data_IF_527532456166
#
_entry.id   IF_527532456166
#
_cell.length_a   1.000
_cell.length_b   1.000
_cell.length_c   1.000
_cell.angle_alpha   90.00
_cell.angle_beta   90.00
_cell.angle_gamma   90.00
#
_symmetry.space_group_name_H-M   'P 1'
#
loop_
_entity.id
_entity.type
_entity.pdbx_description
1 polymer ?
#
# COMPACT_ATOMS: atom_id res chain seq x y z
N UNK A 1 1.51 8.10 41.44
CA UNK A 1 0.77 7.01 39.87
C UNK A 1 1.08 8.05 39.24
N UNK A 2 2.76 7.62 38.04
CA UNK A 2 2.91 8.43 37.18
C UNK A 2 1.83 7.76 36.19
N UNK A 3 0.74 8.94 35.26
CA UNK A 3 0.07 8.36 34.27
C UNK A 3 0.51 7.89 33.32
N UNK A 4 0.15 5.99 32.33
CA UNK A 4 1.07 5.88 31.59
C UNK A 4 0.62 7.34 30.21
N UNK A 5 1.49 7.68 30.07
CA UNK A 5 1.64 8.40 28.66
C UNK A 5 2.22 8.11 27.19
N UNK A 6 0.75 7.81 26.57
CA UNK A 6 0.85 6.74 25.39
C UNK A 6 0.87 7.46 24.28
N UNK A 7 0.77 9.11 24.44
CA UNK A 7 1.11 9.79 22.96
C UNK A 7 1.51 11.30 23.28
N UNK A 8 2.97 11.69 22.82
CA UNK A 8 3.05 12.74 22.80
C UNK A 8 2.77 14.05 22.73
N UNK A 9 3.39 15.25 22.83
CA UNK A 9 2.58 16.68 22.45
C UNK A 9 2.46 16.62 20.60
N UNK A 10 1.51 17.31 20.52
CA UNK A 10 1.92 17.47 18.75
C UNK A 10 2.91 17.84 18.39
N UNK A 11 3.13 17.89 17.40
CA UNK A 11 4.83 18.46 16.90
C UNK A 11 4.05 20.14 16.01
N UNK A 12 5.57 20.86 16.35
CA UNK A 12 5.29 22.16 15.81
C UNK A 12 5.15 21.87 13.97
N UNK A 13 4.87 23.08 13.55
CA UNK A 13 4.51 22.63 12.07
C UNK A 13 5.51 22.56 11.12
N UNK A 14 7.10 22.79 11.69
CA UNK A 14 8.12 22.61 11.10
C UNK A 14 8.65 21.24 10.90
N UNK A 15 8.24 20.44 12.25
CA UNK A 15 9.00 19.26 12.57
C UNK A 15 7.85 18.47 12.50
N UNK A 16 8.18 17.27 12.21
CA UNK A 16 7.38 15.63 12.52
C UNK A 16 7.08 15.30 13.70
N UNK A 17 6.10 14.94 13.91
CA UNK A 17 5.37 14.38 15.27
C UNK A 17 6.56 13.27 15.49
N UNK A 18 6.77 13.35 16.68
CA UNK A 18 7.91 11.96 17.48
C UNK A 18 7.34 10.67 18.15
N UNK A 19 7.01 10.00 18.17
CA UNK A 19 5.93 8.75 18.57
C UNK A 19 6.84 8.22 19.96
N UNK A 20 6.01 7.83 20.72
CA UNK A 20 6.35 7.25 22.10
C UNK A 20 7.07 5.75 21.94
N UNK A 21 7.61 5.13 22.73
CA UNK A 21 8.08 3.76 22.70
C UNK A 21 6.98 2.90 22.38
N UNK A 22 5.64 3.34 22.78
CA UNK A 22 4.54 2.21 22.59
C UNK A 22 4.24 2.78 21.45
N UNK A 23 4.07 3.69 20.68
CA UNK A 23 3.55 4.03 19.25
C UNK A 23 4.66 3.08 18.02
N UNK A 24 6.21 3.54 18.80
CA UNK A 24 6.95 2.39 18.02
C UNK A 24 6.71 1.07 17.51
N UNK A 25 6.42 0.54 18.87
CA UNK A 25 6.65 -0.82 19.07
C UNK A 25 5.17 -1.42 18.15
N UNK A 26 4.20 -0.40 17.93
CA UNK A 26 2.76 -0.83 17.68
C UNK A 26 3.00 -0.55 16.30
N UNK A 27 3.31 0.62 15.61
CA UNK A 27 3.68 0.75 14.19
C UNK A 27 4.96 -0.65 13.85
N UNK A 28 5.45 -1.07 14.12
CA UNK A 28 6.34 -2.32 13.58
C UNK A 28 5.59 -3.14 13.44
N UNK A 29 5.08 -3.69 15.35
CA UNK A 29 4.41 -4.95 15.12
C UNK A 29 3.20 -5.15 13.99
N UNK A 30 2.31 -3.66 13.73
CA UNK A 30 1.12 -4.10 13.06
C UNK A 30 1.68 -4.30 11.56
N UNK A 31 3.09 -3.95 10.61
CA UNK A 31 3.52 -4.27 9.40
C UNK A 31 4.43 -5.53 9.43
N UNK A 32 5.16 -5.56 10.30
CA UNK A 32 6.01 -6.69 10.86
C UNK A 32 5.26 -7.95 10.54
N UNK A 33 3.78 -8.55 11.18
CA UNK A 33 3.04 -9.44 11.27
C UNK A 33 3.03 -9.95 9.42
N UNK A 34 2.93 -9.05 8.72
CA UNK A 34 2.09 -9.28 7.02
C UNK A 34 3.39 -8.92 6.69
N UNK A 35 4.43 -9.60 7.14
CA UNK A 35 6.09 -9.18 5.85
C UNK A 35 5.80 -10.94 5.39
N UNK A 36 6.16 -12.05 6.02
CA UNK A 36 5.91 -13.51 6.19
C UNK A 36 4.00 -13.52 5.16
N UNK A 37 3.29 -13.48 5.58
CA UNK A 37 2.00 -13.38 4.61
C UNK A 37 1.69 -12.60 3.43
N UNK A 38 2.52 -11.64 3.19
CA UNK A 38 3.04 -11.25 1.90
C UNK A 38 3.77 -11.82 1.24
N UNK A 39 4.81 -12.34 1.34
CA UNK A 39 5.76 -13.21 0.94
C UNK A 39 5.10 -14.27 0.62
N UNK A 40 4.52 -15.31 1.57
CA UNK A 40 3.76 -16.80 0.68
C UNK A 40 2.79 -16.39 -0.52
N UNK A 41 2.22 -15.24 0.18
CA UNK A 41 0.77 -14.63 -1.12
C UNK A 41 1.51 -14.16 -1.87
N UNK A 42 2.78 -14.28 -2.50
CA UNK A 42 3.16 -13.73 -3.82
C UNK A 42 3.59 -14.52 -4.50
N UNK A 43 4.48 -15.90 -3.76
CA UNK A 43 4.72 -17.02 -3.97
C UNK A 43 3.64 -18.03 -4.56
N UNK A 44 2.67 -17.59 -4.02
CA UNK A 44 1.01 -18.74 -4.17
C UNK A 44 0.48 -18.11 -5.42
N UNK A 45 0.29 -16.96 -5.92
CA UNK A 45 0.26 -16.26 -7.01
C UNK A 45 0.85 -16.70 -8.03
N UNK A 46 2.41 -16.77 -7.84
CA UNK A 46 3.11 -17.34 -8.79
C UNK A 46 2.92 -18.42 -9.32
N UNK A 47 2.96 -19.42 -8.48
CA UNK A 47 2.79 -21.08 -8.53
C UNK A 47 1.28 -21.62 -9.21
N UNK A 48 0.30 -20.17 -8.98
CA UNK A 48 -1.01 -20.69 -9.42
C UNK A 48 -1.14 -19.73 -11.13
N UNK A 49 -0.05 -19.13 -11.23
CA UNK A 49 -0.38 -18.77 -12.67
C UNK A 49 0.37 -19.54 -13.85
N UNK A 50 -0.42 -19.95 -14.91
CA UNK A 50 -0.61 -20.71 -15.66
C UNK A 50 -0.32 -19.91 -17.28
N UNK A 51 -0.15 -18.53 -17.34
CA UNK A 51 0.66 -17.88 -18.38
C UNK A 51 1.37 -16.84 -17.59
N UNK A 52 2.28 -16.35 -18.87
CA UNK A 52 3.65 -15.57 -18.77
C UNK A 52 3.02 -13.77 -18.36
N UNK A 53 1.50 -13.83 -18.68
CA UNK A 53 1.07 -12.01 -17.97
C UNK A 53 0.32 -12.62 -16.67
N UNK A 54 0.20 -13.86 -16.40
CA UNK A 54 -0.14 -14.01 -15.34
C UNK A 54 0.93 -14.19 -14.06
N UNK A 55 1.91 -14.69 -14.29
CA UNK A 55 3.28 -14.37 -13.99
C UNK A 55 4.29 -13.41 -13.32
N UNK A 56 3.88 -12.40 -14.56
CA UNK A 56 4.46 -11.04 -14.65
C UNK A 56 3.46 -10.47 -13.25
N UNK A 57 2.04 -10.75 -13.39
CA UNK A 57 1.25 -9.58 -12.40
C UNK A 57 1.38 -10.15 -11.31
N UNK A 58 1.63 -11.73 -10.75
CA UNK A 58 2.25 -12.41 -9.73
C UNK A 58 3.14 -11.36 -9.05
N UNK A 59 4.48 -11.53 -9.64
CA UNK A 59 5.66 -10.81 -9.49
C UNK A 59 5.33 -9.58 -8.99
N UNK A 60 5.17 -8.84 -9.52
CA UNK A 60 4.66 -7.50 -9.42
C UNK A 60 3.75 -7.18 -8.40
N UNK A 61 2.44 -7.58 -8.54
CA UNK A 61 2.06 -7.78 -7.44
C UNK A 61 2.29 -7.86 -5.48
N UNK A 62 3.31 -9.27 -5.64
CA UNK A 62 4.09 -9.84 -4.55
C UNK A 62 4.67 -9.66 -4.22
N UNK A 63 5.93 -8.65 -4.99
CA UNK A 63 7.17 -7.62 -5.21
C UNK A 63 6.53 -6.27 -4.37
N UNK A 64 5.57 -5.86 -4.67
CA UNK A 64 5.23 -4.39 -4.09
C UNK A 64 4.33 -4.66 -2.94
N UNK A 65 3.62 -6.04 -2.51
CA UNK A 65 3.04 -5.48 -1.06
C UNK A 65 4.17 -6.70 -0.17
N UNK A 66 4.86 -7.33 -0.40
CA UNK A 66 5.84 -7.55 0.29
C UNK A 66 7.32 -6.35 0.86
N UNK A 67 7.53 -5.31 -0.67
CA UNK A 67 8.25 -4.12 0.03
C UNK A 67 7.32 -3.44 0.63
N UNK A 68 6.22 -3.34 0.39
CA UNK A 68 4.94 -2.49 1.39
C UNK A 68 5.76 -2.40 2.77
N UNK A 69 5.19 -3.61 3.36
CA UNK A 69 5.24 -4.35 4.65
C UNK A 69 6.76 -4.35 5.09
N UNK A 70 7.77 -4.69 4.43
CA UNK A 70 9.38 -4.81 5.07
C UNK A 70 10.05 -3.25 5.09
N UNK A 71 9.68 -2.34 3.96
CA UNK A 71 9.95 -0.97 4.09
C UNK A 71 9.52 -0.43 4.78
N UNK A 72 8.61 -0.52 5.33
CA UNK A 72 7.84 0.49 6.65
C UNK A 72 8.28 -0.42 8.02
N UNK A 73 8.62 -1.41 8.38
CA UNK A 73 9.31 -2.08 9.64
C UNK A 73 10.28 -1.82 9.65
N UNK A 74 11.53 -1.86 8.10
CA UNK A 74 12.50 -1.57 8.32
C UNK A 74 12.83 -0.04 9.17
N UNK A 75 12.06 0.62 8.26
CA UNK A 75 12.07 2.41 8.63
C UNK A 75 11.63 2.84 9.95
N UNK A 76 10.07 2.15 10.85
CA UNK A 76 10.06 1.97 11.78
C UNK A 76 11.07 1.61 13.24
N UNK A 77 11.93 0.32 12.55
CA UNK A 77 12.40 -0.39 13.65
C UNK A 77 13.89 0.64 13.75
N UNK A 78 14.19 1.05 12.61
CA UNK A 78 15.47 2.61 12.51
C UNK A 78 15.35 3.50 13.04
N UNK A 79 13.92 4.02 12.82
CA UNK A 79 13.25 5.52 13.56
C UNK A 79 13.20 5.12 15.07
N UNK A 80 13.01 3.54 15.53
CA UNK A 80 13.16 3.55 17.16
C UNK A 80 14.37 3.02 17.84
N UNK A 81 15.29 2.47 17.09
CA UNK A 81 16.70 1.96 17.37
C UNK A 81 17.29 2.75 17.15
N UNK A 82 17.56 3.20 16.12
CA UNK A 82 18.77 4.39 15.43
C UNK A 82 18.42 5.87 14.95
N UNK A 83 17.92 5.96 15.82
CA UNK A 83 16.92 7.72 16.00
C UNK A 83 18.45 8.70 15.85
N UNK A 84 19.61 7.99 16.45
CA UNK A 84 21.22 9.12 16.30
C UNK A 84 21.78 9.12 14.37
N UNK A 85 20.75 8.57 14.26
CA UNK A 85 21.48 7.97 12.73
C UNK A 85 20.24 8.57 11.71
N UNK A 86 20.24 9.81 11.96
CA UNK A 86 19.62 10.96 11.56
C UNK A 86 19.44 10.67 9.27
N UNK A 87 20.46 10.68 9.28
CA UNK A 87 20.56 9.83 7.56
C UNK A 87 20.17 8.72 7.07
N UNK A 88 19.96 7.63 7.93
CA UNK A 88 19.47 6.10 7.38
C UNK A 88 18.48 6.65 7.86
N UNK A 89 17.94 7.09 8.84
CA UNK A 89 16.46 7.88 9.32
C UNK A 89 15.46 8.34 8.21
N UNK A 90 15.97 9.08 7.36
CA UNK A 90 16.05 10.18 6.30
C UNK A 90 15.84 9.20 5.15
N UNK A 91 16.81 8.57 5.17
CA UNK A 91 16.41 7.69 3.01
C UNK A 91 15.43 6.47 3.94
N UNK A 92 15.68 6.15 4.80
CA UNK A 92 13.97 4.79 5.01
C UNK A 92 12.97 5.51 4.86
N UNK A 93 13.22 6.50 5.41
CA UNK A 93 11.24 7.10 4.94
C UNK A 93 11.07 7.85 4.06
N UNK A 94 12.05 8.38 3.27
CA UNK A 94 12.08 8.45 1.92
C UNK A 94 11.05 7.01 1.09
N UNK A 95 11.92 6.16 1.74
CA UNK A 95 11.97 4.86 0.81
C UNK A 95 10.26 3.93 1.31
N UNK A 96 10.07 4.34 2.37
CA UNK A 96 8.86 4.06 3.16
C UNK A 96 7.42 4.88 2.39
N UNK A 97 7.99 6.18 1.90
CA UNK A 97 6.50 6.82 0.88
C UNK A 97 6.90 6.21 -0.41
N UNK A 98 8.21 6.80 -0.95
CA UNK A 98 8.10 5.46 -2.16
C UNK A 98 7.28 4.13 -2.46
N UNK A 99 7.17 3.25 -1.21
CA UNK A 99 6.78 2.32 -1.84
C UNK A 99 5.34 2.47 -1.72
N UNK A 100 4.91 3.04 -1.43
CA UNK A 100 3.01 3.18 -1.50
C UNK A 100 2.99 3.92 -2.70
N UNK A 101 4.01 4.58 -3.65
CA UNK A 101 3.58 4.55 -4.86
C UNK A 101 3.51 3.39 -5.72
N UNK A 102 4.56 2.43 -5.80
CA UNK A 102 5.02 1.20 -5.85
C UNK A 102 3.61 0.10 -6.05
N UNK A 103 3.20 0.68 -4.38
CA UNK A 103 2.60 -0.75 -4.56
C UNK A 103 1.35 -0.47 -4.77
N UNK A 104 0.59 1.20 -4.76
CA UNK A 104 -0.41 1.21 -5.44
C UNK A 104 -0.54 0.68 -7.14
N UNK A 105 0.72 0.84 -7.69
CA UNK A 105 0.94 0.77 -9.53
C UNK A 105 0.71 -1.29 -9.28
N UNK A 106 1.24 -2.09 -8.31
CA UNK A 106 1.53 -3.45 -8.43
C UNK A 106 0.05 -3.86 -8.22
N UNK A 107 -0.80 -3.14 -7.23
CA UNK A 107 -2.40 -3.71 -6.94
C UNK A 107 -2.72 -3.46 -8.19
N UNK A 108 -2.95 -2.45 -9.18
CA UNK A 108 -3.45 -2.50 -10.38
C UNK A 108 -3.23 -3.24 -11.58
N UNK A 109 -2.07 -3.84 -11.77
CA UNK A 109 -1.63 -4.29 -12.50
C UNK A 109 -2.28 -5.55 -12.49
N UNK A 110 -2.67 -6.56 -11.55
CA UNK A 110 -3.49 -7.55 -12.04
C UNK A 110 -4.56 -7.71 -12.73
N UNK A 111 -5.53 -6.39 -12.46
CA UNK A 111 -6.17 -6.21 -12.55
C UNK A 111 -6.50 -5.26 -14.25
N UNK A 112 -5.08 -4.32 -14.39
CA UNK A 112 -5.20 -4.31 -15.68
C UNK A 112 -4.86 -4.88 -16.89
N UNK A 113 -4.22 -6.13 -16.59
CA UNK A 113 -3.50 -6.83 -17.13
C UNK A 113 -5.06 -8.19 -17.77
N UNK A 114 -4.96 -8.90 -16.44
CA UNK A 114 -5.60 -10.20 -16.37
C UNK A 114 -7.25 -10.06 -16.94
N UNK A 115 -7.76 -9.23 -16.38
CA UNK A 115 -9.22 -8.52 -16.70
C UNK A 115 -9.37 -7.75 -17.98
N UNK A 116 -10.28 -8.30 -18.59
CA UNK A 116 -11.04 -7.71 -20.15
C UNK A 116 -11.76 -6.39 -19.78
N UNK A 117 -11.79 -5.00 -19.59
CA UNK A 117 -11.46 -4.05 -19.61
C UNK A 117 -11.84 -3.14 -20.60
N UNK A 118 -11.63 -3.54 -21.93
CA UNK A 118 -11.65 -3.01 -23.28
C UNK A 118 -10.34 -2.24 -22.98
N UNK A 119 -10.60 -1.80 -24.83
CA UNK A 119 -9.17 -0.74 -25.05
C UNK A 119 -8.54 0.45 -24.01
N UNK A 120 -9.32 0.58 -23.13
CA UNK A 120 -8.48 1.80 -22.33
C UNK A 120 -7.76 1.29 -21.13
N UNK A 121 -7.81 -0.34 -20.88
CA UNK A 121 -6.96 -0.83 -19.80
C UNK A 121 -5.83 -0.55 -20.39
N UNK A 122 -5.11 -0.69 -21.57
CA UNK A 122 -3.77 -0.75 -21.88
C UNK A 122 -3.31 0.44 -21.74
N UNK A 123 -3.85 1.38 -22.15
CA UNK A 123 -3.39 2.67 -21.60
C UNK A 123 -3.51 2.77 -20.35
N UNK A 124 -3.99 2.47 -19.35
CA UNK A 124 -3.78 2.87 -18.13
C UNK A 124 -3.24 2.02 -17.20
N UNK A 125 -2.97 0.60 -18.03
CA UNK A 125 -1.34 0.01 -17.28
C UNK A 125 -0.25 1.14 -17.46
N UNK A 126 0.20 1.90 -18.68
CA UNK A 126 1.21 2.48 -18.75
C UNK A 126 1.08 3.69 -17.78
N UNK A 127 -0.06 4.48 -17.99
CA UNK A 127 -0.83 5.44 -17.05
C UNK A 127 -0.11 5.52 -15.44
N UNK A 128 -0.70 4.65 -15.19
CA UNK A 128 -0.31 4.01 -13.18
C UNK A 128 1.20 4.04 -13.07
N UNK A 129 2.19 3.05 -14.11
CA UNK A 129 3.53 3.40 -13.77
C UNK A 129 4.08 4.34 -14.08
N UNK A 130 3.58 5.19 -15.08
CA UNK A 130 4.12 6.83 -14.89
C UNK A 130 3.89 7.30 -14.14
N UNK A 131 2.52 7.71 -13.38
CA UNK A 131 2.14 8.25 -12.17
C UNK A 131 3.15 7.67 -11.31
N UNK A 132 3.11 6.54 -10.84
CA UNK A 132 4.07 5.77 -9.91
C UNK A 132 5.09 6.48 -9.63
N UNK A 133 5.87 6.32 -10.78
CA UNK A 133 7.66 7.07 -11.04
C UNK A 133 7.00 9.13 -11.15
N UNK A 134 6.69 9.23 -11.41
CA UNK A 134 6.24 10.88 -10.94
C UNK A 134 6.07 10.81 -9.21
N UNK A 135 5.27 10.17 -8.82
CA UNK A 135 5.60 10.51 -7.25
C UNK A 135 6.29 9.46 -6.51
N UNK A 136 7.10 8.59 -7.35
CA UNK A 136 8.59 8.37 -6.58
C UNK A 136 9.77 9.56 -6.63
N UNK A 137 9.41 9.80 -7.97
CA UNK A 137 10.69 11.20 -8.31
C UNK A 137 9.81 12.43 -7.06
N UNK A 138 8.60 12.74 -6.87
CA UNK A 138 8.63 13.88 -6.32
C UNK A 138 9.12 13.63 -4.87
N UNK A 139 8.35 12.44 -4.18
CA UNK A 139 9.18 11.76 -2.93
C UNK A 139 11.09 12.40 -3.12
N UNK A 140 11.64 11.88 -3.84
CA UNK A 140 13.04 11.64 -3.80
C UNK A 140 13.18 13.57 -3.77
N UNK A 141 13.03 14.41 -4.46
CA UNK A 141 13.15 15.74 -4.47
C UNK A 141 12.27 16.72 -3.68
N UNK A 142 11.26 16.75 -3.24
CA UNK A 142 10.59 17.49 -2.10
C UNK A 142 9.90 16.74 -1.27
N UNK A 143 10.73 15.80 -0.36
CA UNK A 143 10.41 15.00 0.86
C UNK A 143 9.64 16.17 2.08
N UNK A 144 8.83 15.68 2.26
CA UNK A 144 8.45 16.11 3.15
C UNK A 144 8.07 17.65 3.42
N UNK A 145 7.80 18.29 2.03
CA UNK A 145 8.09 19.81 2.03
C UNK A 145 6.63 20.14 1.56
N UNK A 146 5.65 19.18 1.10
CA UNK A 146 4.66 19.62 0.82
C UNK A 146 3.32 18.45 0.97
N UNK A 147 3.55 18.25 1.97
CA UNK A 147 2.47 17.40 2.85
C UNK A 147 1.48 17.03 1.99
N UNK A 148 0.42 18.16 1.87
CA UNK A 148 -0.89 17.96 1.07
C UNK A 148 -0.88 17.41 -0.32
N UNK A 149 -0.27 17.91 -1.00
CA UNK A 149 0.30 17.50 -2.24
C UNK A 149 0.42 16.39 -2.72
N UNK A 150 1.66 15.30 -1.96
CA UNK A 150 1.83 14.06 -1.90
C UNK A 150 0.55 13.73 -1.62
N UNK A 151 -0.20 13.69 -0.42
CA UNK A 151 -1.76 12.93 -0.51
C UNK A 151 -2.32 13.14 -1.52
N UNK A 152 -2.78 14.35 -2.14
CA UNK A 152 -2.95 14.30 -3.58
C UNK A 152 -3.04 13.82 -4.18
N UNK A 153 -1.38 13.07 -4.41
CA UNK A 153 -1.09 12.62 -5.64
C UNK A 153 -1.38 10.91 -5.68
N UNK A 154 -0.86 10.73 -4.20
CA UNK A 154 -1.92 9.12 -3.71
C UNK A 154 -3.05 9.20 -4.19
N UNK A 155 -4.05 9.64 -3.34
CA UNK A 155 -5.77 9.65 -3.62
C UNK A 155 -5.62 9.59 -5.26
N UNK A 156 -4.95 10.22 -5.90
CA UNK A 156 -5.63 10.49 -7.97
C UNK A 156 -4.82 9.12 -8.34
N UNK A 157 -3.74 8.93 -7.90
CA UNK A 157 -3.46 7.27 -8.34
C UNK A 157 -4.48 5.75 -7.75
N UNK A 158 -4.38 6.59 -6.49
CA UNK A 158 -5.86 5.71 -6.13
C UNK A 158 -7.10 5.89 -6.98
N UNK A 159 -7.41 6.72 -6.99
CA UNK A 159 -9.07 6.63 -8.12
C UNK A 159 -8.75 6.62 -9.27
N UNK A 160 -8.12 7.32 -10.01
CA UNK A 160 -7.84 7.53 -11.61
C UNK A 160 -8.02 6.16 -12.71
N UNK A 161 -6.92 4.86 -12.11
CA UNK A 161 -7.33 3.47 -12.38
C UNK A 161 -8.62 3.31 -12.11
N UNK A 162 -9.06 3.24 -10.91
CA UNK A 162 -10.64 2.61 -10.26
C UNK A 162 -11.49 2.87 -11.25
N UNK A 163 -11.57 4.14 -12.37
CA UNK A 163 -12.43 4.59 -13.11
C UNK A 163 -12.33 3.74 -14.52
N UNK A 164 -11.72 2.96 -14.59
CA UNK A 164 -11.20 1.79 -15.36
C UNK A 164 -11.99 0.34 -15.38
N UNK A 165 -11.67 -0.09 -13.78
CA UNK A 165 -11.98 -1.15 -13.43
C UNK A 165 -13.64 -0.82 -12.80
N UNK A 166 -14.01 0.17 -12.53
CA UNK A 166 -15.89 0.69 -12.77
C UNK A 166 -16.41 0.04 -13.85
N UNK A 167 -15.37 -0.03 -14.75
CA UNK A 167 -16.22 -0.27 -16.09
C UNK A 167 -15.89 -1.77 -16.73
N UNK A 168 -15.92 -2.79 -16.08
CA UNK A 168 -15.48 -4.12 -15.82
C UNK A 168 -17.04 -4.41 -16.33
N UNK A 169 -17.27 -5.40 -17.03
CA UNK A 169 -18.26 -6.51 -17.76
C UNK A 169 -18.85 -7.43 -16.29
N UNK A 170 -17.55 -8.43 -16.54
CA UNK A 170 -17.84 -9.08 -15.26
C UNK A 170 -17.37 -8.16 -14.21
N UNK A 171 -18.48 -8.47 -13.39
CA UNK A 171 -18.46 -7.57 -11.70
C UNK A 171 -17.75 -7.97 -10.55
N UNK A 172 -16.91 -9.52 -10.72
CA UNK A 172 -16.59 -10.36 -9.87
C UNK A 172 -15.38 -9.84 -9.18
N UNK A 173 -15.13 -10.15 -8.10
CA UNK A 173 -14.03 -8.82 -6.98
C UNK A 173 -14.52 -7.53 -6.83
N UNK A 174 -15.54 -6.97 -7.61
CA UNK A 174 -15.28 -5.55 -7.71
C UNK A 174 -15.80 -4.71 -6.54
N UNK A 175 -16.62 -6.05 -5.30
CA UNK A 175 -17.13 -5.31 -4.20
C UNK A 175 -15.97 -5.65 -3.58
N UNK A 176 -15.26 -6.86 -3.58
CA UNK A 176 -13.71 -6.54 -2.54
C UNK A 176 -12.74 -5.54 -3.06
N UNK A 177 -13.14 -4.74 -4.18
CA UNK A 177 -11.54 -3.78 -4.51
C UNK A 177 -12.53 -2.32 -4.16
N UNK A 178 -13.86 -2.28 -3.76
CA UNK A 178 -14.64 -1.25 -3.54
C UNK A 178 -14.45 -1.47 -1.73
N UNK A 179 -14.50 -2.07 -1.12
CA UNK A 179 -14.49 -2.12 0.15
C UNK A 179 -12.60 -2.00 0.70
N UNK A 180 -11.97 -3.25 -0.01
CA UNK A 180 -10.49 -2.43 0.25
C UNK A 180 -10.28 -1.25 -0.47
N UNK A 181 -10.59 -0.11 -1.17
CA UNK A 181 -10.60 1.05 -1.49
C UNK A 181 -11.10 1.84 -0.15
N UNK A 182 -12.18 1.42 0.34
CA UNK A 182 -13.00 2.10 1.46
C UNK A 182 -11.83 1.81 2.64
N UNK A 183 -11.09 0.49 2.93
CA UNK A 183 -10.53 1.00 3.69
C UNK A 183 -9.20 1.82 3.84
N UNK A 184 -8.62 1.53 2.79
CA UNK A 184 -7.41 2.65 2.20
C UNK A 184 -8.34 4.07 2.48
N UNK A 185 -9.45 4.51 2.09
CA UNK A 185 -9.95 6.17 2.48
C UNK A 185 -10.22 6.46 4.07
N UNK A 186 -10.98 4.87 4.32
CA UNK A 186 -10.74 5.57 6.16
C UNK A 186 -9.40 5.84 6.88
N UNK A 187 -8.46 4.59 6.46
CA UNK A 187 -7.25 4.61 7.31
C UNK A 187 -6.50 6.61 6.69
N UNK A 188 -6.73 6.98 5.78
CA UNK A 188 -6.33 8.21 5.77
C UNK A 188 -6.59 9.56 6.55
N UNK A 189 -7.66 9.41 7.16
CA UNK A 189 -8.16 10.09 8.20
C UNK A 189 -7.38 9.80 9.57
N UNK A 190 -7.07 8.56 9.61
CA UNK A 190 -5.87 8.47 10.93
C UNK A 190 -4.71 8.45 10.65
N UNK A 191 -3.99 8.52 9.34
CA UNK A 191 -2.79 9.03 8.00
C UNK A 191 -2.56 10.74 9.23
N UNK A 192 -3.73 11.29 8.89
CA UNK A 192 -3.52 12.85 9.12
C UNK A 192 -3.79 12.99 10.62
N UNK A 193 -4.48 12.23 11.66
CA UNK A 193 -4.29 12.47 13.59
C UNK A 193 -3.03 11.89 13.70
N UNK A 194 -1.90 11.58 13.05
CA UNK A 194 -0.43 11.71 13.66
C UNK A 194 -0.46 12.96 14.50
N UNK A 195 -0.46 12.59 16.10
CA UNK A 195 -0.57 13.58 17.14
C UNK A 195 -1.63 13.98 17.72
N UNK A 196 -2.56 13.58 17.61
CA UNK A 196 -4.11 14.12 17.83
C UNK A 196 -5.03 12.89 18.43
N UNK A 197 -4.70 11.62 17.93
CA UNK A 197 -4.92 10.43 18.44
C UNK A 197 -3.83 9.81 18.75
N UNK A 198 -4.18 9.25 19.79
CA UNK A 198 -3.14 7.78 20.51
C UNK A 198 -2.82 6.75 19.22
N UNK A 199 -1.47 6.12 18.61
CA UNK A 199 -1.56 5.38 18.30
C UNK A 199 -2.29 5.36 16.73
N UNK A 200 -2.49 6.68 16.55
CA UNK A 200 -3.17 7.09 14.87
C UNK A 200 -2.62 6.02 13.87
N UNK A 201 -1.02 6.55 13.52
CA UNK A 201 -0.33 5.38 12.74
C UNK A 201 -0.54 4.01 12.44
N UNK A 202 -0.34 3.33 13.76
CA UNK A 202 -0.01 2.26 14.17
C UNK A 202 -2.08 1.56 13.65
N UNK A 203 -3.40 2.46 13.94
CA UNK A 203 -4.41 2.53 13.53
C UNK A 203 -4.53 2.08 11.98
N UNK A 204 -3.77 3.68 11.27
CA UNK A 204 -3.42 3.46 9.35
C UNK A 204 -2.97 2.10 9.08
N UNK A 205 -1.82 1.28 9.59
CA UNK A 205 -1.56 0.66 9.41
C UNK A 205 -2.52 -0.72 9.15
N UNK A 206 -3.09 -0.67 10.22
CA UNK A 206 -4.35 -1.97 10.30
C UNK A 206 -5.25 -1.66 9.17
N UNK A 207 -5.86 -0.64 9.03
CA UNK A 207 -6.52 -0.04 8.10
C UNK A 207 -5.89 -0.83 6.40
N UNK A 208 -4.39 -0.14 6.47
CA UNK A 208 -3.50 -0.61 5.20
C UNK A 208 -3.63 -1.98 4.76
N UNK A 209 -3.32 -2.74 5.87
CA UNK A 209 -3.09 -4.23 5.78
C UNK A 209 -4.41 -4.92 5.76
N UNK A 210 -5.26 -4.52 5.88
CA UNK A 210 -6.74 -4.99 5.82
C UNK A 210 -7.16 -4.84 4.77
N UNK A 211 -6.84 -3.29 3.70
CA UNK A 211 -7.33 -3.35 2.39
C UNK A 211 -6.19 -4.19 1.82
N UNK A 212 -5.52 -4.00 1.96
CA UNK A 212 -3.91 -4.98 1.37
C UNK A 212 -4.65 -6.64 1.25
N UNK A 213 -4.98 -7.03 2.29
CA UNK A 213 -5.59 -8.37 2.50
C UNK A 213 -6.78 -8.82 1.63
N UNK A 214 -7.87 -7.82 1.70
CA UNK A 214 -9.00 -7.52 0.87
C UNK A 214 -8.76 -7.85 -0.94
N UNK A 215 -7.53 -6.95 -0.75
CA UNK A 215 -7.60 -6.78 -2.74
C UNK A 215 -6.52 -8.01 -2.82
N UNK A 216 -5.71 -8.71 -2.12
CA UNK A 216 -4.78 -10.07 -2.53
C UNK A 216 -5.69 -10.64 -2.41
N UNK A 217 -6.66 -11.33 -1.51
CA UNK A 217 -8.14 -12.06 -1.82
C UNK A 217 -8.84 -11.83 -3.12
N UNK A 218 -8.95 -10.89 -3.44
CA UNK A 218 -9.74 -11.12 -4.47
C UNK A 218 -9.04 -11.03 -5.96
N UNK A 219 -7.93 -10.76 -6.01
CA UNK A 219 -6.45 -11.28 -6.89
C UNK A 219 -7.04 -12.49 -7.02
N UNK A 220 -5.99 -13.35 -5.83
CA UNK A 220 -6.45 -14.67 -5.80
C UNK A 220 -7.93 -15.85 -6.32
N UNK A 221 -8.72 -15.26 -5.92
CA UNK A 221 -10.02 -15.31 -5.72
C UNK A 221 -10.49 -15.68 -7.65
N UNK A 222 -10.23 -14.25 -7.81
CA UNK A 222 -10.96 -13.94 -9.24
C UNK A 222 -9.91 -13.96 -10.43
N UNK A 223 -9.13 -13.97 -10.07
CA UNK A 223 -7.73 -13.90 -10.83
C UNK A 223 -7.09 -15.06 -11.24
N UNK A 224 -6.42 -15.89 -10.39
CA UNK A 224 -5.87 -16.97 -10.42
C UNK A 224 -6.60 -18.25 -10.02
N UNK A 225 -7.96 -18.30 -9.26
CA UNK A 225 -8.37 -19.54 -9.36
C UNK A 225 -9.86 -19.70 -10.44
N UNK A 226 -9.26 -21.01 -10.94
CA UNK A 226 -10.35 -21.81 -11.93
C UNK A 226 -11.23 -22.00 -11.54
N UNK A 227 -12.59 -20.63 -11.37
CA UNK A 227 -13.80 -20.87 -10.34
C UNK A 227 -14.77 -20.77 -11.81
N UNK A 228 -13.99 -20.27 -12.99
CA UNK A 228 -15.09 -20.12 -13.58
C UNK A 228 -14.36 -19.88 -15.47
N UNK A 229 -13.58 -20.75 -15.93
CA UNK A 229 -13.12 -21.75 -16.82
C UNK A 229 -14.30 -22.24 -17.13
N UNK A 230 -15.10 -21.89 -17.74
CA UNK A 230 -16.26 -23.12 -18.78
C UNK A 230 -15.52 -23.67 -19.33
N UNK A 231 -15.87 -25.45 -18.86
CA UNK A 231 -15.19 -26.37 -19.60
C UNK A 231 -15.28 -26.54 -20.77
N UNK A 232 -15.35 -26.25 -21.71
CA UNK A 232 -15.04 -26.38 -22.99
C UNK A 232 -14.97 -28.23 -22.99
N UNK A 233 -16.46 -28.45 -23.26
CA UNK A 233 -16.61 -29.82 -24.16
C UNK A 233 -16.36 -30.27 -25.08
#
# INVERSE_FOLDING_TARGET
>A
MKLVRFMNNRAPSNKRYQPTEYEHAANCATHALWIIPSIVGGILLYLLSDDHWEEISAWLYGAGLSSLFIISTVFHTVSWKKSHLRSVEHCFHKCDRMVIYFFIAASYTPWLTLRDLGPWAAHMRWVVWVMASGGTAYVFFFHERFKVVELICYIAMGVFPALVILSMADRSGLCELLVGGGCYVLGMVFFKSDGIVPFAHAIWHLFVAMGAGIHYYAIWKYLYTPVNQPTSL
#
